data_IF_895757754391
#
_entry.id   IF_895757754391
#
_cell.length_a   1.000
_cell.length_b   1.000
_cell.length_c   1.000
_cell.angle_alpha   90.00
_cell.angle_beta   90.00
_cell.angle_gamma   90.00
#
_symmetry.space_group_name_H-M   'P 1'
#
loop_
_entity.id
_entity.type
_entity.pdbx_description
1 polymer ?
#
# COMPACT_ATOMS: atom_id res chain seq x y z
N UNK A 1 -31.11 -37.35 23.51
CA UNK A 1 -31.22 -36.43 24.19
C UNK A 1 -29.80 -35.31 23.98
N UNK A 2 -29.69 -34.28 22.29
CA UNK A 2 -29.34 -33.00 22.66
C UNK A 2 -28.79 -32.45 23.52
N UNK A 3 -28.09 -31.20 23.54
CA UNK A 3 -26.98 -31.03 22.18
C UNK A 3 -25.81 -29.88 22.70
N UNK A 4 -24.49 -29.79 21.75
CA UNK A 4 -24.07 -28.02 21.91
C UNK A 4 -23.33 -28.13 23.02
N UNK A 5 -22.07 -27.30 23.13
CA UNK A 5 -21.32 -26.76 21.96
C UNK A 5 -20.15 -26.50 21.67
N UNK A 6 -19.49 -25.89 20.58
CA UNK A 6 -18.27 -25.16 20.52
C UNK A 6 -18.13 -23.44 20.86
N UNK A 7 -16.96 -23.21 21.17
CA UNK A 7 -15.86 -22.73 21.09
C UNK A 7 -14.91 -22.59 22.18
N UNK A 8 -13.62 -22.42 22.35
CA UNK A 8 -12.55 -22.04 21.75
C UNK A 8 -11.14 -22.87 22.11
N UNK A 9 -10.41 -23.36 21.20
CA UNK A 9 -9.21 -23.02 21.43
C UNK A 9 -8.20 -22.21 20.74
N UNK A 10 -7.56 -20.92 21.04
CA UNK A 10 -6.53 -19.86 20.71
C UNK A 10 -5.68 -20.57 19.90
N UNK A 11 -5.30 -20.57 18.82
CA UNK A 11 -3.37 -20.68 18.11
C UNK A 11 -3.08 -19.55 18.78
N UNK A 12 -1.99 -19.29 19.42
CA UNK A 12 -1.01 -18.01 19.82
C UNK A 12 -0.40 -17.77 18.14
N UNK A 13 -1.19 -16.86 17.61
CA UNK A 13 -0.13 -16.54 16.25
C UNK A 13 1.20 -15.52 17.18
N UNK A 14 2.58 -16.07 16.82
CA UNK A 14 3.58 -15.43 17.37
C UNK A 14 4.00 -14.12 16.92
N UNK A 15 3.06 -13.16 17.75
CA UNK A 15 3.47 -11.74 17.38
C UNK A 15 4.78 -11.41 17.58
N UNK A 16 5.77 -11.25 16.37
CA UNK A 16 7.16 -10.81 16.30
C UNK A 16 7.47 -9.60 17.25
N UNK A 17 8.43 -9.45 17.75
CA UNK A 17 8.50 -7.96 18.91
C UNK A 17 8.94 -7.00 17.44
N UNK A 18 8.75 -5.83 17.55
CA UNK A 18 9.09 -4.75 16.91
C UNK A 18 9.94 -4.39 16.62
N UNK A 19 11.04 -4.57 15.81
CA UNK A 19 12.55 -4.14 15.92
C UNK A 19 12.28 -2.18 16.21
N UNK A 20 13.44 -2.18 16.74
CA UNK A 20 13.92 -0.83 16.94
C UNK A 20 13.96 0.14 15.69
N UNK A 21 12.79 1.40 16.43
CA UNK A 21 13.05 2.62 15.66
C UNK A 21 13.98 2.87 15.63
N UNK A 22 14.89 3.35 14.81
CA UNK A 22 16.58 3.33 14.96
C UNK A 22 16.29 5.25 14.00
N UNK A 23 15.82 6.49 14.70
CA UNK A 23 16.70 7.45 13.81
C UNK A 23 17.55 7.87 13.47
N UNK A 24 17.40 8.10 12.27
CA UNK A 24 18.57 8.34 10.95
C UNK A 24 18.11 9.70 10.45
N UNK A 25 18.61 10.88 10.46
CA UNK A 25 18.73 11.90 9.39
C UNK A 25 19.70 12.29 8.88
N UNK A 26 19.76 11.69 7.47
CA UNK A 26 20.22 11.69 6.52
C UNK A 26 20.10 11.52 5.03
N UNK A 27 19.57 11.94 4.13
CA UNK A 27 20.41 13.20 3.07
C UNK A 27 20.81 12.48 1.94
N UNK A 28 20.10 13.14 1.17
CA UNK A 28 20.35 13.11 -0.24
C UNK A 28 20.11 11.87 -1.00
N UNK A 29 19.79 12.20 -1.89
CA UNK A 29 20.25 11.23 -3.39
C UNK A 29 20.60 10.16 -3.36
N UNK A 30 19.75 9.04 -3.97
CA UNK A 30 19.93 8.15 -5.21
C UNK A 30 18.64 7.95 -5.72
N UNK A 31 18.77 8.00 -7.14
CA UNK A 31 17.67 7.19 -8.27
C UNK A 31 18.12 6.52 -8.31
N UNK A 32 17.35 5.04 -7.84
CA UNK A 32 17.85 3.69 -8.49
C UNK A 32 16.24 3.05 -8.78
N UNK A 33 15.98 3.61 -10.47
CA UNK A 33 14.74 2.77 -10.72
C UNK A 33 15.38 1.92 -11.67
N UNK A 34 15.84 0.82 -10.78
CA UNK A 34 16.50 -0.57 -11.05
C UNK A 34 15.87 -1.91 -11.22
N UNK A 35 15.22 -2.64 -11.82
CA UNK A 35 14.70 -3.70 -12.37
C UNK A 35 14.42 -4.92 -10.87
N UNK A 36 13.61 -4.83 -11.11
CA UNK A 36 13.08 -5.77 -10.07
C UNK A 36 12.77 -6.97 -11.56
N UNK A 37 13.15 -7.45 -11.34
CA UNK A 37 13.32 -8.80 -12.54
C UNK A 37 12.40 -9.27 -12.25
N UNK A 38 11.18 -9.74 -12.43
CA UNK A 38 9.92 -11.09 -12.43
C UNK A 38 10.81 -12.36 -12.89
N UNK A 39 10.99 -12.93 -11.76
CA UNK A 39 12.11 -13.87 -11.70
C UNK A 39 11.01 -15.01 -12.74
N UNK A 40 11.70 -15.70 -14.01
CA UNK A 40 10.36 -16.23 -14.89
C UNK A 40 10.39 -17.13 -13.91
N UNK A 41 9.07 -17.42 -13.28
CA UNK A 41 8.13 -18.64 -12.78
C UNK A 41 8.93 -19.71 -13.88
N UNK A 42 9.47 -20.83 -12.85
CA UNK A 42 10.03 -22.11 -13.90
C UNK A 42 9.02 -22.97 -14.29
N UNK A 43 8.83 -23.27 -15.75
CA UNK A 43 8.01 -23.61 -16.18
C UNK A 43 7.71 -25.35 -15.28
N UNK A 44 6.47 -25.55 -14.28
CA UNK A 44 6.59 -26.85 -14.11
C UNK A 44 6.26 -27.89 -14.70
N UNK A 45 7.36 -29.05 -14.57
CA UNK A 45 7.47 -30.05 -15.89
C UNK A 45 6.28 -30.78 -16.06
N UNK A 46 5.19 -31.12 -17.07
CA UNK A 46 4.29 -31.02 -17.02
C UNK A 46 3.82 -32.49 -16.09
N UNK A 47 3.44 -33.03 -15.38
CA UNK A 47 3.62 -34.39 -14.57
C UNK A 47 2.76 -35.46 -15.13
N UNK A 48 1.78 -34.94 -16.07
CA UNK A 48 1.76 -35.80 -16.90
C UNK A 48 2.49 -37.09 -17.94
N UNK A 49 3.53 -36.49 -18.17
CA UNK A 49 4.50 -36.87 -18.61
C UNK A 49 5.27 -37.99 -17.80
N UNK A 50 5.26 -38.15 -16.77
CA UNK A 50 5.76 -39.06 -15.91
C UNK A 50 5.39 -39.79 -15.10
N UNK A 51 3.87 -39.27 -14.75
CA UNK A 51 3.09 -40.64 -14.99
C UNK A 51 2.72 -41.46 -15.68
N UNK A 52 3.07 -41.50 -17.47
CA UNK A 52 1.87 -42.37 -18.38
C UNK A 52 3.76 -43.11 -18.52
N UNK A 53 5.08 -42.90 -18.24
CA UNK A 53 6.28 -43.66 -18.17
C UNK A 53 6.13 -44.80 -17.09
N UNK A 54 5.75 -43.98 -16.31
CA UNK A 54 5.61 -45.31 -14.67
C UNK A 54 4.59 -46.00 -14.75
N UNK A 55 3.46 -45.92 -15.14
CA UNK A 55 2.18 -46.80 -15.42
C UNK A 55 3.03 -47.94 -16.98
N UNK A 56 3.98 -47.37 -17.72
CA UNK A 56 4.93 -47.97 -18.29
C UNK A 56 5.73 -49.44 -18.23
N UNK A 57 6.77 -48.62 -17.11
CA UNK A 57 7.19 -49.71 -16.04
C UNK A 57 6.70 -50.65 -15.85
N UNK A 58 6.14 -50.34 -14.95
CA UNK A 58 5.34 -51.30 -14.03
C UNK A 58 4.67 -52.54 -14.72
N UNK A 59 3.49 -51.70 -15.88
CA UNK A 59 3.65 -52.73 -17.03
C UNK A 59 4.26 -53.83 -17.78
N UNK A 60 5.45 -53.16 -17.61
CA UNK A 60 6.66 -54.13 -18.02
C UNK A 60 6.72 -54.91 -16.73
N UNK A 61 7.79 -55.09 -15.65
CA UNK A 61 8.03 -55.25 -14.71
C UNK A 61 7.41 -56.25 -13.86
N UNK A 62 5.42 -55.85 -14.46
CA UNK A 62 4.51 -57.04 -13.89
C UNK A 62 4.63 -58.23 -14.96
N UNK A 63 4.86 -57.77 -16.55
CA UNK A 63 4.84 -59.41 -17.26
C UNK A 63 6.31 -59.70 -16.87
N UNK A 64 7.62 -58.87 -16.41
CA UNK A 64 8.81 -59.72 -16.37
C UNK A 64 8.65 -60.74 -15.29
N UNK A 65 7.98 -60.38 -14.58
CA UNK A 65 7.66 -61.13 -13.28
C UNK A 65 6.44 -62.42 -13.26
N UNK A 66 5.59 -62.03 -14.06
CA UNK A 66 4.66 -63.28 -14.50
C UNK A 66 5.45 -64.23 -15.56
N UNK A 67 6.85 -64.31 -16.51
CA UNK A 67 7.57 -64.64 -17.46
C UNK A 67 8.76 -65.68 -16.46
N UNK A 68 9.31 -64.99 -15.48
CA UNK A 68 10.04 -65.70 -14.53
C UNK A 68 9.18 -66.48 -13.88
N UNK A 69 8.19 -66.31 -12.94
CA UNK A 69 7.30 -67.16 -12.23
C UNK A 69 6.93 -68.16 -13.30
N UNK A 70 6.87 -68.43 -14.57
CA UNK A 70 6.59 -69.42 -15.40
C UNK A 70 7.40 -70.29 -15.85
N UNK A 71 8.95 -69.77 -15.89
CA UNK A 71 10.14 -70.02 -15.93
C UNK A 71 10.36 -71.01 -15.00
N UNK A 72 10.55 -70.30 -13.71
CA UNK A 72 10.61 -71.16 -12.33
C UNK A 72 9.50 -72.31 -12.13
N UNK A 73 8.51 -72.21 -12.78
CA UNK A 73 7.29 -73.76 -12.81
C UNK A 73 7.83 -74.88 -13.83
N UNK A 74 8.85 -74.11 -14.70
CA UNK A 74 9.14 -75.41 -15.97
C UNK A 74 10.27 -75.41 -15.50
N UNK A 75 11.14 -75.25 -14.61
CA UNK A 75 12.84 -76.14 -13.59
C UNK A 75 12.63 -76.56 -12.57
N UNK A 76 10.91 -77.17 -12.23
CA UNK A 76 10.18 -78.89 -11.23
C UNK A 76 10.79 -77.91 -10.20
N UNK A 77 10.21 -76.67 -9.46
CA UNK A 77 10.11 -76.31 -8.10
C UNK A 77 9.16 -77.21 -7.71
N UNK A 78 9.28 -77.65 -6.78
CA UNK A 78 8.21 -78.01 -5.90
C UNK A 78 6.53 -77.05 -5.49
N UNK A 79 5.83 -78.03 -6.22
CA UNK A 79 4.67 -76.96 -5.91
C UNK A 79 4.11 -76.21 -5.08
N UNK A 80 4.25 -76.57 -3.71
CA UNK A 80 4.23 -75.62 -2.67
C UNK A 80 5.07 -74.20 -2.69
N UNK A 81 6.18 -74.52 -2.92
CA UNK A 81 6.70 -73.35 -2.69
C UNK A 81 6.50 -72.20 -3.83
N UNK A 82 6.23 -72.86 -5.26
CA UNK A 82 5.48 -72.05 -6.45
C UNK A 82 3.97 -72.06 -5.95
N UNK A 83 3.59 -71.96 -4.71
CA UNK A 83 2.17 -71.45 -4.26
C UNK A 83 2.84 -70.20 -3.35
N UNK A 84 3.81 -70.35 -2.57
CA UNK A 84 4.02 -69.74 -1.57
C UNK A 84 4.64 -68.37 -2.07
N UNK A 85 5.39 -69.02 -3.23
CA UNK A 85 6.01 -67.39 -4.14
C UNK A 85 4.70 -66.44 -4.87
N UNK A 86 3.99 -67.42 -5.06
CA UNK A 86 2.78 -66.72 -6.15
C UNK A 86 2.04 -65.95 -4.99
N UNK A 87 1.35 -65.92 -3.85
CA UNK A 87 0.50 -65.42 -3.05
C UNK A 87 1.36 -64.51 -2.30
N UNK A 88 2.41 -64.51 -1.88
CA UNK A 88 3.59 -63.07 -2.04
C UNK A 88 3.48 -62.17 -2.81
N UNK A 89 3.65 -62.81 -4.12
CA UNK A 89 3.74 -62.01 -4.79
C UNK A 89 2.37 -60.94 -5.29
N UNK A 90 1.22 -61.87 -5.43
CA UNK A 90 -0.03 -61.01 -5.29
C UNK A 90 -0.60 -60.15 -4.46
N UNK A 91 0.17 -60.79 -2.93
CA UNK A 91 0.10 -59.50 -1.91
C UNK A 91 0.50 -58.35 -2.11
N UNK A 92 2.19 -58.48 -2.72
CA UNK A 92 3.07 -57.52 -3.25
C UNK A 92 2.37 -56.22 -4.42
N UNK A 93 1.84 -57.58 -5.92
CA UNK A 93 0.82 -56.82 -6.76
C UNK A 93 -0.52 -55.56 -5.83
N UNK A 94 -0.92 -55.98 -5.02
CA UNK A 94 -1.78 -55.77 -3.91
C UNK A 94 -2.04 -54.22 -3.57
N UNK A 95 -0.45 -53.98 -2.90
CA UNK A 95 0.11 -53.06 -2.33
C UNK A 95 0.34 -52.18 -3.04
N UNK A 96 1.21 -52.36 -3.71
CA UNK A 96 1.76 -51.42 -5.23
C UNK A 96 0.63 -50.98 -5.98
N UNK A 97 -1.00 -51.41 -6.09
CA UNK A 97 -1.67 -50.77 -6.67
C UNK A 97 -2.28 -49.86 -4.89
N UNK A 98 -2.57 -49.68 -3.93
CA UNK A 98 -2.71 -49.19 -3.19
C UNK A 98 -1.92 -47.70 -2.71
N UNK A 99 -0.41 -48.19 -2.84
CA UNK A 99 0.64 -47.60 -2.86
C UNK A 99 0.14 -46.42 -4.14
N UNK A 100 0.00 -46.88 -5.52
CA UNK A 100 -0.38 -46.00 -6.72
C UNK A 100 -1.73 -45.69 -6.02
N UNK A 101 -2.68 -45.80 -5.99
CA UNK A 101 -4.29 -45.44 -5.80
C UNK A 101 -3.87 -44.04 -4.71
N UNK A 102 -2.82 -44.18 -3.69
CA UNK A 102 -2.67 -43.21 -2.69
C UNK A 102 -2.12 -42.05 -3.42
N UNK A 103 -0.27 -42.10 -4.16
CA UNK A 103 0.03 -41.35 -5.11
C UNK A 103 -0.89 -40.76 -5.57
N UNK A 104 -1.78 -41.19 -6.63
CA UNK A 104 -2.70 -40.44 -7.38
C UNK A 104 -3.41 -39.17 -6.57
N UNK A 105 -3.97 -39.50 -5.49
CA UNK A 105 -4.66 -38.74 -4.24
C UNK A 105 -4.06 -37.57 -4.13
N UNK A 106 -2.59 -37.92 -3.68
CA UNK A 106 -1.87 -36.83 -3.02
C UNK A 106 -1.37 -35.74 -3.77
N UNK A 107 -1.06 -36.78 -5.22
CA UNK A 107 -1.04 -35.63 -5.98
C UNK A 107 -2.22 -34.48 -6.62
N UNK A 108 -3.63 -35.11 -6.62
CA UNK A 108 -4.68 -34.26 -6.94
C UNK A 108 -4.86 -33.27 -5.69
N UNK A 109 -4.73 -33.54 -4.46
CA UNK A 109 -3.78 -32.54 -3.09
C UNK A 109 -3.27 -31.76 -3.41
N UNK A 110 -2.19 -32.24 -3.84
CA UNK A 110 -1.13 -30.84 -4.16
C UNK A 110 -1.46 -30.13 -5.12
N UNK A 111 -2.24 -30.57 -6.15
CA UNK A 111 -2.50 -29.65 -7.17
C UNK A 111 -3.40 -28.59 -6.58
N UNK A 112 -4.64 -29.50 -5.55
CA UNK A 112 -5.23 -28.19 -5.38
C UNK A 112 -5.01 -26.95 -4.00
N UNK A 113 -4.41 -27.52 -3.15
CA UNK A 113 -2.66 -26.54 -2.22
C UNK A 113 -1.88 -25.41 -3.21
N UNK A 114 -1.51 -26.15 -4.36
CA UNK A 114 -1.07 -25.13 -5.02
C UNK A 114 -1.43 -24.04 -5.75
N UNK A 115 -2.97 -24.18 -6.44
CA UNK A 115 -4.10 -23.63 -6.79
C UNK A 115 -4.22 -22.61 -5.58
N UNK A 116 -4.13 -23.01 -4.15
CA UNK A 116 -4.83 -22.11 -3.24
C UNK A 116 -3.62 -21.08 -2.86
N UNK A 117 -2.10 -21.57 -3.09
CA UNK A 117 -0.97 -20.66 -2.64
C UNK A 117 -1.00 -19.77 -3.79
N UNK A 118 -1.68 -19.77 -4.80
CA UNK A 118 -1.01 -18.79 -6.09
C UNK A 118 -2.46 -17.76 -6.06
N UNK A 119 -3.55 -17.88 -5.20
CA UNK A 119 -4.89 -17.26 -4.98
C UNK A 119 -4.23 -16.76 -3.59
N UNK A 120 -3.21 -17.12 -2.81
CA UNK A 120 -3.03 -16.12 -1.65
C UNK A 120 -2.09 -15.42 -2.10
N UNK A 121 -1.03 -15.43 -3.17
CA UNK A 121 -0.19 -14.47 -3.98
C UNK A 121 -0.65 -13.90 -4.14
N UNK A 122 -1.61 -13.93 -5.62
CA UNK A 122 -2.50 -12.34 -5.75
C UNK A 122 -3.15 -11.46 -4.63
N UNK A 123 -3.91 -12.46 -3.84
CA UNK A 123 -3.97 -10.98 -2.92
C UNK A 123 -3.30 -10.90 -1.52
N UNK A 124 -2.13 -11.23 -1.48
CA UNK A 124 -0.80 -10.47 -0.42
C UNK A 124 -1.03 -9.61 -1.59
N UNK A 125 -0.07 -9.26 -3.28
CA UNK A 125 -0.39 -8.39 -3.84
C UNK A 125 -1.08 -7.58 -4.50
N UNK A 126 -2.46 -7.91 -4.16
CA UNK A 126 -3.56 -6.84 -4.03
C UNK A 126 -3.61 -6.24 -2.39
N UNK A 127 -3.28 -6.61 -1.57
CA UNK A 127 -3.02 -5.98 -0.21
C UNK A 127 -2.12 -4.73 0.06
N UNK A 128 -0.79 -5.56 -0.78
CA UNK A 128 0.50 -4.42 -0.85
C UNK A 128 -0.21 -3.00 -1.75
N UNK A 129 -0.51 -3.35 -2.85
CA UNK A 129 -1.56 -2.49 -3.65
C UNK A 129 -2.18 -1.43 -2.58
N UNK A 130 -2.96 -2.22 -1.94
CA UNK A 130 -3.96 -1.29 -1.10
C UNK A 130 -3.48 -0.65 -0.27
N UNK A 131 -2.46 -0.96 0.87
CA UNK A 131 -1.88 -0.15 1.30
C UNK A 131 -0.78 0.68 1.18
N UNK A 132 -0.73 0.70 0.24
CA UNK A 132 0.26 2.04 -0.71
C UNK A 132 -0.44 3.14 -1.34
N UNK A 133 -2.13 2.47 -2.10
CA UNK A 133 -3.09 3.34 -2.08
C UNK A 133 -3.67 4.28 -0.80
N UNK A 134 -3.93 4.07 0.33
CA UNK A 134 -4.02 4.37 1.56
C UNK A 134 -3.33 5.21 1.97
N UNK A 135 -1.61 5.58 2.03
CA UNK A 135 -0.63 5.99 2.19
C UNK A 135 -0.59 7.19 0.95
N UNK A 136 -0.64 7.45 -0.07
CA UNK A 136 -1.24 8.22 -1.28
C UNK A 136 -2.80 8.90 -0.67
N UNK A 137 -3.43 8.45 -0.45
CA UNK A 137 -4.93 8.91 -0.02
C UNK A 137 -4.45 10.22 1.76
N UNK A 138 -3.67 9.54 2.62
CA UNK A 138 -3.44 10.00 3.73
C UNK A 138 -2.74 11.28 3.39
N UNK A 139 -1.56 11.20 2.48
CA UNK A 139 -0.41 12.44 1.89
C UNK A 139 -1.28 13.60 1.45
N UNK A 140 -2.57 13.25 -0.02
CA UNK A 140 -3.41 14.15 -0.19
C UNK A 140 -4.01 14.76 0.93
N UNK A 141 -4.64 13.92 1.98
CA UNK A 141 -5.85 14.61 2.53
C UNK A 141 -4.65 15.52 3.72
N UNK A 142 -3.46 15.75 3.71
CA UNK A 142 -2.82 16.37 4.55
C UNK A 142 -2.13 17.38 4.04
N UNK A 143 -2.07 17.38 2.48
CA UNK A 143 -1.38 18.52 1.57
C UNK A 143 -3.25 19.18 1.61
N UNK A 144 -4.41 18.63 1.16
CA UNK A 144 -5.53 19.28 1.69
C UNK A 144 -6.04 20.06 2.58
N UNK A 145 -5.61 19.61 3.80
CA UNK A 145 -5.94 20.63 4.73
C UNK A 145 -4.67 21.32 5.16
N UNK A 146 -3.46 21.54 4.42
CA UNK A 146 -1.98 22.24 4.24
C UNK A 146 -2.74 23.15 3.23
N UNK A 147 -3.55 22.95 1.95
CA UNK A 147 -3.92 24.27 1.39
C UNK A 147 -4.97 24.58 2.00
N UNK A 148 -6.28 24.47 2.36
CA UNK A 148 -7.34 25.22 3.19
C UNK A 148 -6.90 26.19 4.22
N UNK A 149 -5.78 25.76 5.43
CA UNK A 149 -5.08 26.88 5.84
C UNK A 149 -5.05 27.88 5.30
N UNK A 150 -3.99 27.76 4.61
CA UNK A 150 -3.72 28.65 3.62
C UNK A 150 -4.82 29.28 2.49
N UNK A 151 -6.01 29.24 2.70
CA UNK A 151 -6.90 29.56 1.72
C UNK A 151 -7.71 30.56 3.23
N UNK A 152 -7.53 30.03 4.18
CA UNK A 152 -8.35 30.67 5.26
C UNK A 152 -7.48 31.82 6.17
N UNK A 153 -5.98 31.92 6.06
CA UNK A 153 -5.17 32.92 6.20
C UNK A 153 -5.20 34.02 5.34
N UNK A 154 -5.08 33.33 4.13
CA UNK A 154 -5.54 34.33 2.70
C UNK A 154 -7.00 35.17 2.66
N UNK A 155 -7.62 34.38 2.98
CA UNK A 155 -9.06 34.92 3.46
C UNK A 155 -9.24 36.62 4.44
N UNK A 156 -8.44 35.85 5.67
CA UNK A 156 -8.48 36.90 6.72
C UNK A 156 -7.77 37.80 6.19
N UNK A 157 -6.60 37.54 5.46
CA UNK A 157 -5.45 39.09 5.50
C UNK A 157 -6.51 39.67 3.97
N UNK A 158 -6.91 39.26 3.22
CA UNK A 158 -8.14 39.96 2.24
C UNK A 158 -9.02 40.80 3.00
N UNK A 159 -9.51 40.29 4.17
CA UNK A 159 -10.51 41.21 5.22
C UNK A 159 -10.30 41.97 5.83
N UNK A 160 -8.80 42.27 6.18
CA UNK A 160 -8.07 43.30 6.66
C UNK A 160 -7.77 44.21 5.60
N UNK A 161 -7.03 43.86 4.38
CA UNK A 161 -7.10 44.79 3.37
C UNK A 161 -7.73 45.59 2.98
N UNK A 162 -9.02 44.81 2.79
CA UNK A 162 -10.16 45.60 2.88
C UNK A 162 -10.66 46.43 3.42
N UNK A 163 -10.73 46.23 5.13
CA UNK A 163 -10.64 47.12 6.69
C UNK A 163 -9.87 48.22 6.05
N UNK A 164 -8.97 48.41 5.95
CA UNK A 164 -7.58 49.10 5.85
C UNK A 164 -8.18 50.28 4.34
N UNK A 165 -8.44 49.60 3.59
CA UNK A 165 -8.79 50.66 2.23
C UNK A 165 -10.38 50.94 2.78
N UNK A 166 -11.56 50.76 3.45
CA UNK A 166 -12.39 51.55 3.96
C UNK A 166 -11.75 52.36 4.76
N UNK A 167 -11.04 52.40 5.68
CA UNK A 167 -10.58 53.52 6.78
C UNK A 167 -9.93 54.48 5.71
N UNK A 168 -8.49 54.13 4.76
CA UNK A 168 -8.49 55.41 4.20
C UNK A 168 -8.98 55.81 3.67
N UNK A 169 -10.45 55.07 2.83
CA UNK A 169 -10.94 55.83 1.91
C UNK A 169 -11.90 56.75 3.08
N UNK A 170 -12.42 56.50 3.61
CA UNK A 170 -13.38 57.25 4.66
C UNK A 170 -12.39 58.87 5.28
N UNK A 171 -11.04 58.30 5.66
CA UNK A 171 -10.01 59.36 6.12
C UNK A 171 -9.76 60.38 4.79
N UNK A 172 -10.15 60.21 3.23
CA UNK A 172 -9.53 60.95 2.31
C UNK A 172 -10.91 61.88 2.07
N UNK A 173 -12.23 61.12 2.08
CA UNK A 173 -13.35 61.66 2.49
C UNK A 173 -13.37 62.79 3.23
N UNK A 174 -12.58 62.85 4.92
CA UNK A 174 -12.56 63.52 5.64
C UNK A 174 -11.81 64.36 5.61
N UNK A 175 -10.61 64.41 4.58
CA UNK A 175 -9.68 65.52 4.02
C UNK A 175 -10.33 66.32 3.20
N UNK A 176 -11.10 65.81 2.10
CA UNK A 176 -12.10 66.46 1.18
C UNK A 176 -12.84 67.48 1.85
N UNK A 177 -13.40 67.17 2.81
CA UNK A 177 -14.43 67.76 3.15
C UNK A 177 -13.65 69.15 4.42
N UNK A 178 -12.54 68.42 5.04
CA UNK A 178 -11.82 69.53 5.90
C UNK A 178 -10.69 70.98 4.73
N UNK A 179 -10.54 70.38 3.99
CA UNK A 179 -10.08 71.12 2.79
C UNK A 179 -10.97 71.93 2.30
N UNK A 180 -12.61 71.69 1.74
CA UNK A 180 -13.90 72.45 1.23
C UNK A 180 -13.57 73.38 2.18
N UNK A 181 -13.92 72.99 3.58
CA UNK A 181 -14.13 74.34 4.75
C UNK A 181 -12.84 75.37 5.30
N UNK A 182 -11.87 74.59 5.12
CA UNK A 182 -10.70 75.76 4.82
C UNK A 182 -10.79 76.37 3.85
N UNK A 183 -11.56 76.14 2.46
CA UNK A 183 -11.70 77.41 1.25
C UNK A 183 -12.65 78.33 1.70
N UNK A 184 -13.61 77.48 2.46
CA UNK A 184 -14.55 78.17 2.63
C UNK A 184 -14.64 79.66 3.31
N UNK A 185 -13.69 79.13 4.53
CA UNK A 185 -13.30 80.49 5.81
C UNK A 185 -12.39 81.48 5.72
N UNK A 186 -11.37 80.93 4.39
CA UNK A 186 -10.25 81.63 4.18
C UNK A 186 -10.11 82.83 3.18
N UNK A 187 -10.50 83.82 3.09
CA UNK A 187 -9.99 84.96 2.46
C UNK A 187 -8.75 85.49 3.08
N UNK A 188 -7.52 84.66 3.21
CA UNK A 188 -6.00 85.85 3.35
C UNK A 188 -5.21 84.73 4.11
N UNK A 189 -5.54 83.47 4.55
CA UNK A 189 -4.68 82.36 5.45
C UNK A 189 -4.01 81.33 4.28
N UNK A 190 -3.17 81.73 3.62
CA UNK A 190 -2.60 80.42 3.00
C UNK A 190 -1.90 79.42 3.75
N UNK A 191 -0.97 79.95 4.73
CA UNK A 191 -0.17 79.42 5.46
C UNK A 191 -0.66 78.75 7.06
N UNK A 192 -2.18 78.80 7.01
CA UNK A 192 -2.48 77.85 8.22
C UNK A 192 -3.04 76.50 7.43
N UNK A 193 -3.69 76.98 5.99
CA UNK A 193 -4.60 75.61 5.07
C UNK A 193 -3.31 74.57 5.05
N UNK A 194 -1.70 74.87 4.85
CA UNK A 194 -0.88 73.63 4.84
C UNK A 194 -0.61 73.43 6.01
N UNK A 195 -0.57 74.24 7.66
CA UNK A 195 -0.47 73.50 8.35
C UNK A 195 -1.60 72.53 8.49
N UNK A 196 -2.91 72.75 8.43
CA UNK A 196 -3.65 71.98 8.71
C UNK A 196 -4.21 70.77 7.95
N UNK A 197 -3.37 70.58 6.55
CA UNK A 197 -3.33 69.56 5.98
C UNK A 197 -2.12 68.67 5.95
N UNK A 198 -1.19 69.30 6.73
CA UNK A 198 0.03 68.11 7.06
C UNK A 198 -0.05 67.47 8.61
N UNK A 199 -1.07 67.80 9.15
CA UNK A 199 -1.67 67.50 10.33
C UNK A 199 -2.30 66.55 10.25
N UNK A 200 -3.21 66.68 9.35
CA UNK A 200 -4.36 65.79 9.06
C UNK A 200 -3.57 64.83 7.68
N UNK A 201 -2.56 64.70 7.38
CA UNK A 201 -2.00 63.61 6.58
C UNK A 201 -0.91 62.89 7.63
N UNK A 202 -0.42 63.48 8.62
CA UNK A 202 0.66 62.89 9.17
C UNK A 202 0.25 61.48 9.86
N UNK A 203 -1.20 61.25 10.72
CA UNK A 203 -1.63 59.80 11.53
C UNK A 203 -1.71 58.46 9.80
N UNK A 204 -1.91 59.09 9.06
CA UNK A 204 -1.84 57.30 8.05
C UNK A 204 -0.55 57.09 7.39
N UNK A 205 0.34 58.13 7.47
CA UNK A 205 1.56 57.49 7.20
C UNK A 205 2.42 56.44 8.27
N UNK A 206 2.11 56.76 9.19
CA UNK A 206 2.87 55.98 10.87
C UNK A 206 2.20 54.47 10.52
N UNK A 207 0.94 54.82 10.62
CA UNK A 207 -0.12 53.34 10.56
C UNK A 207 0.43 52.61 9.46
N UNK A 208 0.87 53.31 7.88
CA UNK A 208 0.86 52.79 7.03
C UNK A 208 2.19 51.88 7.14
N UNK A 209 3.50 52.57 7.50
CA UNK A 209 4.40 52.06 7.80
C UNK A 209 4.76 51.01 8.51
N UNK A 210 4.10 51.00 9.79
CA UNK A 210 3.96 49.70 10.99
C UNK A 210 3.02 48.70 9.96
N UNK A 211 1.85 48.70 9.51
CA UNK A 211 0.97 47.98 8.31
C UNK A 211 2.36 47.19 7.68
N UNK A 212 3.10 48.01 6.69
CA UNK A 212 3.99 47.16 5.42
C UNK A 212 4.85 46.58 6.44
N UNK A 213 5.29 47.26 7.82
CA UNK A 213 6.39 46.24 8.35
C UNK A 213 6.28 45.17 8.89
N UNK A 214 4.97 44.54 9.16
CA UNK A 214 4.42 43.64 9.78
C UNK A 214 4.29 42.33 9.03
N UNK A 215 3.64 43.23 7.85
CA UNK A 215 3.40 42.38 6.27
C UNK A 215 4.70 42.08 5.62
N UNK A 216 5.71 42.56 5.73
CA UNK A 216 7.29 42.34 4.93
C UNK A 216 7.75 41.37 6.21
N UNK A 217 7.56 41.41 7.40
CA UNK A 217 7.96 40.18 8.28
C UNK A 217 6.91 38.66 8.29
N UNK A 218 5.88 38.72 8.08
CA UNK A 218 5.01 37.59 7.74
C UNK A 218 5.20 37.28 6.49
N UNK A 219 6.06 38.49 5.50
CA UNK A 219 6.10 37.36 4.33
C UNK A 219 7.24 36.80 3.77
N UNK A 220 8.00 37.57 4.61
CA UNK A 220 9.26 36.34 4.14
C UNK A 220 10.08 37.20 3.58
N UNK A 221 10.52 38.28 2.65
CA UNK A 221 10.65 39.37 2.22
C UNK A 221 12.31 39.79 2.69
#
# INVERSE_FOLDING_TARGET
MDASGVYHRQTPFPVLPRGMLVHGDVGEETQDAGNYSAAPMRAVSNPRCAQQDCSAETNSHHRQIQSLLGALVSEGLDAEKMSEIRDVLENHMRENKLLMDLVNKLEAELGNVQQQVVMLEERLDLAEQLTKCRSEVRLLENRAKGTERRLRQKASHQSELERLIGENTEGLHNLKRAQANLHAESDGHESAKLAVLMLALYPHRASWSAAWGEINDTAGF
#
